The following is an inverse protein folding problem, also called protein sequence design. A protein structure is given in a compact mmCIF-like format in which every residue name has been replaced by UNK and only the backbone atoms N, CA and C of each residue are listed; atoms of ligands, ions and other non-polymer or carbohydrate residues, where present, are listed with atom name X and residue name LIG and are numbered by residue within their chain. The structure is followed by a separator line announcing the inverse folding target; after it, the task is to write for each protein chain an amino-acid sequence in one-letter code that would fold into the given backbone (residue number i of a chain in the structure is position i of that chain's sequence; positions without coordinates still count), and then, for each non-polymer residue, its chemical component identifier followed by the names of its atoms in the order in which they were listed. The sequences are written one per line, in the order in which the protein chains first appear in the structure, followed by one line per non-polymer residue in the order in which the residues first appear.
data_IF_118342500863
#
_entry.id   IF_118342500863
#
_cell.length_a   1.000
_cell.length_b   1.000
_cell.length_c   1.000
_cell.angle_alpha   90.00
_cell.angle_beta   90.00
_cell.angle_gamma   90.00
#
_symmetry.space_group_name_H-M   'P 1'
#
loop_
_entity.id
_entity.type
_entity.pdbx_description
1 polymer ?
2 water ?
#
# COMPACT_ATOMS: atom_id res chain seq x y z
N UNK A 8 0.88 2.48 18.84
CA UNK A 8 0.47 2.38 17.44
C UNK A 8 -0.29 1.09 17.16
N UNK A 9 -0.61 0.36 18.23
CA UNK A 9 -1.40 -0.87 18.10
C UNK A 9 -2.76 -0.53 17.50
N UNK A 10 -3.15 0.73 17.64
CA UNK A 10 -4.39 1.23 17.05
C UNK A 10 -4.40 0.93 15.56
N UNK A 11 -3.42 1.49 14.86
CA UNK A 11 -3.30 1.32 13.41
C UNK A 11 -3.27 -0.15 13.01
N UNK A 12 -2.45 -0.95 13.68
CA UNK A 12 -2.34 -2.37 13.36
C UNK A 12 -3.69 -3.08 13.44
N UNK A 13 -4.54 -2.63 14.36
CA UNK A 13 -5.84 -3.27 14.55
C UNK A 13 -6.89 -2.76 13.55
N UNK A 14 -6.47 -1.87 12.66
CA UNK A 14 -7.36 -1.37 11.61
C UNK A 14 -7.45 -2.35 10.45
N UNK A 15 -6.54 -3.32 10.44
CA UNK A 15 -6.50 -4.34 9.39
C UNK A 15 -7.82 -5.09 9.32
N UNK A 16 -8.50 -4.99 8.19
CA UNK A 16 -9.75 -5.73 8.01
C UNK A 16 -9.47 -7.22 7.90
N UNK A 17 -10.50 -8.00 7.58
CA UNK A 17 -10.39 -9.45 7.51
C UNK A 17 -9.25 -9.89 6.59
N UNK A 18 -8.92 -9.06 5.61
CA UNK A 18 -7.89 -9.40 4.63
C UNK A 18 -6.53 -8.78 4.97
N UNK A 19 -6.44 -8.15 6.14
CA UNK A 19 -5.20 -7.54 6.58
C UNK A 19 -4.88 -6.22 5.90
N UNK A 20 -5.88 -5.61 5.28
CA UNK A 20 -5.69 -4.34 4.59
C UNK A 20 -6.43 -3.23 5.31
N UNK A 21 -5.78 -2.07 5.40
CA UNK A 21 -6.33 -0.94 6.12
C UNK A 21 -6.96 0.07 5.18
N UNK A 22 -8.24 0.32 5.36
CA UNK A 22 -8.93 1.32 4.58
C UNK A 22 -8.60 2.72 5.08
N UNK A 23 -8.02 3.52 4.20
CA UNK A 23 -7.81 4.92 4.47
C UNK A 23 -9.12 5.66 4.27
N UNK A 24 -9.50 6.47 5.24
CA UNK A 24 -10.69 7.30 5.14
C UNK A 24 -10.25 8.75 5.28
N UNK A 25 -11.15 9.69 5.01
CA UNK A 25 -10.80 11.10 5.14
C UNK A 25 -10.48 11.41 6.59
N UNK A 26 -10.95 10.54 7.49
CA UNK A 26 -10.76 10.72 8.92
C UNK A 26 -9.38 10.25 9.34
N UNK A 27 -9.13 8.96 9.15
CA UNK A 27 -7.88 8.35 9.59
C UNK A 27 -6.70 8.67 8.67
N UNK A 28 -6.97 9.37 7.57
CA UNK A 28 -5.90 9.70 6.63
C UNK A 28 -4.78 10.52 7.27
N UNK A 29 -5.12 11.65 7.90
CA UNK A 29 -4.07 12.47 8.52
C UNK A 29 -3.18 11.63 9.42
N UNK A 30 -3.79 10.68 10.12
CA UNK A 30 -3.06 9.79 11.01
C UNK A 30 -2.25 8.74 10.26
N UNK A 31 -2.93 8.00 9.38
CA UNK A 31 -2.27 6.93 8.63
C UNK A 31 -1.16 7.47 7.75
N UNK A 32 -1.36 8.67 7.20
CA UNK A 32 -0.38 9.25 6.29
C UNK A 32 0.93 9.56 7.01
N UNK A 33 0.88 9.62 8.34
CA UNK A 33 2.08 9.81 9.14
C UNK A 33 2.74 8.46 9.39
N UNK A 34 2.10 7.40 8.90
CA UNK A 34 2.68 6.07 8.94
C UNK A 34 2.92 5.51 10.32
N UNK A 35 3.65 4.40 10.37
CA UNK A 35 4.01 3.74 11.61
C UNK A 35 5.52 3.51 11.59
N UNK A 36 6.21 3.88 12.68
CA UNK A 36 7.67 3.74 12.71
C UNK A 36 8.12 2.33 12.36
N UNK A 37 9.02 2.23 11.38
CA UNK A 37 9.63 0.97 11.02
C UNK A 37 8.77 0.17 10.07
N UNK A 38 7.57 0.68 9.80
CA UNK A 38 6.64 -0.04 8.95
C UNK A 38 6.63 0.52 7.54
N UNK A 39 6.74 -0.39 6.58
CA UNK A 39 6.49 -0.03 5.20
C UNK A 39 5.01 0.24 5.11
N UNK A 40 4.66 1.19 4.26
CA UNK A 40 3.27 1.48 3.98
C UNK A 40 3.03 1.13 2.53
N UNK A 41 2.31 0.05 2.28
CA UNK A 41 1.92 -0.28 0.92
C UNK A 41 0.54 0.31 0.72
N UNK A 42 0.42 1.24 -0.21
CA UNK A 42 -0.81 1.97 -0.38
C UNK A 42 -1.35 1.74 -1.78
N UNK A 43 -2.54 1.16 -1.84
CA UNK A 43 -3.22 0.98 -3.11
C UNK A 43 -4.19 2.14 -3.28
N UNK A 44 -3.92 2.99 -4.26
CA UNK A 44 -4.77 4.14 -4.51
C UNK A 44 -5.72 3.80 -5.63
N UNK A 45 -6.99 3.62 -5.28
CA UNK A 45 -7.93 3.09 -6.24
C UNK A 45 -9.23 3.88 -6.28
N UNK A 46 -10.21 3.34 -6.99
CA UNK A 46 -11.50 3.98 -7.19
C UNK A 46 -12.49 2.94 -7.70
N UNK A 47 -13.48 2.61 -6.87
CA UNK A 47 -14.54 1.70 -7.30
C UNK A 47 -15.90 2.37 -7.22
N UNK A 54 -10.05 1.00 -19.65
CA UNK A 54 -10.86 1.22 -18.46
C UNK A 54 -10.01 1.24 -17.19
N UNK A 55 -9.88 2.42 -16.60
CA UNK A 55 -9.12 2.59 -15.37
C UNK A 55 -9.88 2.03 -14.17
N UNK A 56 -11.20 2.01 -14.27
CA UNK A 56 -12.03 1.41 -13.23
C UNK A 56 -11.79 -0.09 -13.19
N UNK A 57 -11.68 -0.69 -14.37
CA UNK A 57 -11.42 -2.12 -14.48
C UNK A 57 -10.04 -2.45 -13.92
N UNK A 58 -9.05 -1.62 -14.25
CA UNK A 58 -7.71 -1.81 -13.73
C UNK A 58 -7.74 -1.79 -12.21
N UNK A 59 -8.41 -0.79 -11.66
CA UNK A 59 -8.59 -0.67 -10.22
C UNK A 59 -9.12 -1.96 -9.62
N UNK A 60 -10.21 -2.47 -10.18
CA UNK A 60 -10.85 -3.69 -9.68
C UNK A 60 -9.96 -4.92 -9.84
N UNK A 61 -9.29 -5.02 -10.97
CA UNK A 61 -8.46 -6.18 -11.27
C UNK A 61 -7.32 -6.31 -10.29
N UNK A 62 -6.64 -5.20 -10.03
CA UNK A 62 -5.45 -5.26 -9.20
C UNK A 62 -5.81 -5.45 -7.73
N UNK A 63 -7.06 -5.15 -7.39
CA UNK A 63 -7.56 -5.38 -6.04
C UNK A 63 -7.30 -6.83 -5.62
N UNK A 64 -7.66 -7.77 -6.49
CA UNK A 64 -7.50 -9.18 -6.18
C UNK A 64 -6.02 -9.52 -6.05
N UNK A 65 -5.23 -9.05 -7.01
CA UNK A 65 -3.80 -9.27 -7.01
C UNK A 65 -3.18 -8.71 -5.73
N UNK A 66 -3.60 -7.50 -5.38
CA UNK A 66 -3.14 -6.80 -4.20
C UNK A 66 -3.37 -7.64 -2.95
N UNK A 67 -4.61 -8.09 -2.77
CA UNK A 67 -4.98 -8.89 -1.61
C UNK A 67 -4.28 -10.24 -1.61
N UNK A 68 -4.15 -10.84 -2.79
CA UNK A 68 -3.48 -12.13 -2.92
C UNK A 68 -2.07 -12.03 -2.36
N UNK A 69 -1.35 -11.02 -2.82
CA UNK A 69 0.03 -10.81 -2.41
C UNK A 69 0.13 -10.38 -0.94
N UNK A 70 -0.80 -9.54 -0.50
CA UNK A 70 -0.90 -9.19 0.91
C UNK A 70 -1.00 -10.46 1.74
N UNK A 71 -1.95 -11.31 1.39
CA UNK A 71 -2.12 -12.59 2.08
C UNK A 71 -0.84 -13.42 2.07
N UNK A 72 -0.21 -13.52 0.90
CA UNK A 72 1.03 -14.26 0.76
C UNK A 72 2.11 -13.71 1.71
N UNK A 73 2.20 -12.39 1.77
CA UNK A 73 3.23 -11.74 2.58
C UNK A 73 2.96 -11.89 4.07
N UNK A 74 1.70 -11.72 4.47
CA UNK A 74 1.31 -11.93 5.85
C UNK A 74 1.63 -13.36 6.26
N UNK A 75 1.38 -14.29 5.35
CA UNK A 75 1.55 -15.71 5.63
C UNK A 75 3.02 -16.13 5.68
N UNK A 76 3.80 -15.69 4.70
CA UNK A 76 5.16 -16.18 4.52
C UNK A 76 6.22 -15.24 5.08
N UNK A 77 5.81 -14.02 5.42
CA UNK A 77 6.74 -13.05 5.99
C UNK A 77 6.09 -12.38 7.19
N UNK A 78 5.72 -13.19 8.20
CA UNK A 78 4.93 -12.71 9.33
C UNK A 78 5.63 -11.59 10.09
N UNK A 79 6.96 -11.57 10.03
CA UNK A 79 7.74 -10.58 10.78
C UNK A 79 7.80 -9.26 10.04
N UNK A 80 7.60 -9.31 8.73
CA UNK A 80 7.76 -8.12 7.92
C UNK A 80 6.96 -6.96 8.48
N UNK A 81 7.64 -5.83 8.64
CA UNK A 81 7.00 -4.62 9.13
C UNK A 81 6.38 -3.89 7.97
N UNK A 82 5.24 -4.38 7.54
CA UNK A 82 4.53 -3.74 6.45
C UNK A 82 3.08 -3.55 6.81
N UNK A 83 2.48 -2.52 6.25
CA UNK A 83 1.07 -2.26 6.42
C UNK A 83 0.50 -2.06 5.04
N UNK A 84 -0.57 -2.79 4.73
CA UNK A 84 -1.25 -2.62 3.45
C UNK A 84 -2.42 -1.70 3.65
N UNK A 85 -2.45 -0.65 2.85
CA UNK A 85 -3.54 0.30 2.90
C UNK A 85 -4.25 0.30 1.57
N UNK A 86 -5.54 0.62 1.60
CA UNK A 86 -6.29 0.85 0.38
C UNK A 86 -7.08 2.13 0.54
N UNK A 87 -7.01 3.00 -0.46
CA UNK A 87 -7.70 4.26 -0.41
C UNK A 87 -8.48 4.48 -1.68
N UNK A 88 -9.76 4.78 -1.52
CA UNK A 88 -10.59 5.18 -2.64
C UNK A 88 -10.47 6.69 -2.75
N UNK A 89 -10.02 7.16 -3.91
CA UNK A 89 -9.79 8.58 -4.10
C UNK A 89 -11.06 9.40 -3.87
N UNK A 90 -12.20 8.75 -4.01
CA UNK A 90 -13.49 9.42 -3.85
C UNK A 90 -13.92 9.54 -2.39
N UNK A 91 -13.20 8.85 -1.50
CA UNK A 91 -13.51 8.90 -0.07
C UNK A 91 -12.64 9.90 0.68
N UNK A 92 -11.38 10.02 0.28
CA UNK A 92 -10.50 10.96 0.95
C UNK A 92 -9.83 11.88 -0.06
N UNK A 93 -10.53 12.98 -0.40
CA UNK A 93 -10.06 13.96 -1.39
C UNK A 93 -8.76 14.62 -0.96
N UNK A 94 -8.51 14.70 0.35
CA UNK A 94 -7.27 15.31 0.82
C UNK A 94 -6.08 14.52 0.29
N UNK A 95 -6.13 13.20 0.44
CA UNK A 95 -5.10 12.34 -0.11
C UNK A 95 -4.91 12.63 -1.59
N UNK A 96 -6.01 12.87 -2.30
CA UNK A 96 -5.95 13.19 -3.72
C UNK A 96 -5.20 14.49 -3.96
N UNK A 97 -5.53 15.52 -3.19
CA UNK A 97 -4.85 16.80 -3.33
C UNK A 97 -3.40 16.64 -2.91
N UNK A 98 -3.20 16.04 -1.74
CA UNK A 98 -1.88 15.84 -1.18
C UNK A 98 -0.94 15.09 -2.12
N UNK A 99 -1.45 14.01 -2.71
CA UNK A 99 -0.64 13.19 -3.59
C UNK A 99 -0.74 13.65 -5.04
N UNK A 100 -1.37 14.80 -5.25
CA UNK A 100 -1.47 15.39 -6.59
C UNK A 100 -1.97 14.37 -7.60
N UNK A 101 -2.91 13.53 -7.17
CA UNK A 101 -3.40 12.46 -8.02
C UNK A 101 -4.15 13.00 -9.22
N UNK A 102 -3.79 12.50 -10.40
CA UNK A 102 -4.48 12.88 -11.63
C UNK A 102 -5.25 11.69 -12.18
N UNK A 103 -4.92 10.51 -11.68
CA UNK A 103 -5.58 9.29 -12.12
C UNK A 103 -5.42 8.13 -11.14
N UNK A 104 -6.04 7.01 -11.49
CA UNK A 104 -5.97 5.80 -10.68
C UNK A 104 -5.95 4.61 -11.63
N UNK A 105 -5.50 3.45 -11.14
CA UNK A 105 -5.05 3.23 -9.77
C UNK A 105 -3.56 3.51 -9.60
N UNK A 106 -3.12 3.56 -8.36
CA UNK A 106 -1.70 3.59 -8.07
C UNK A 106 -1.44 2.61 -6.96
N UNK A 107 -0.28 1.98 -7.01
CA UNK A 107 0.20 1.19 -5.90
C UNK A 107 1.53 1.81 -5.57
N UNK A 108 1.59 2.48 -4.43
CA UNK A 108 2.84 3.08 -4.00
C UNK A 108 3.26 2.39 -2.72
N UNK A 109 4.56 2.37 -2.47
CA UNK A 109 5.05 1.78 -1.25
C UNK A 109 5.97 2.78 -0.58
N UNK A 110 5.60 3.19 0.62
CA UNK A 110 6.43 4.07 1.41
C UNK A 110 7.31 3.19 2.26
N UNK A 111 8.63 3.35 2.12
CA UNK A 111 9.50 2.70 3.10
C UNK A 111 9.24 3.35 4.45
N UNK A 112 9.59 2.67 5.54
CA UNK A 112 9.43 3.37 6.81
C UNK A 112 10.28 4.63 6.78
N UNK A 113 9.88 5.65 7.51
CA UNK A 113 10.70 6.85 7.59
C UNK A 113 11.97 6.46 8.31
N UNK A 114 13.05 7.19 8.05
CA UNK A 114 14.26 7.03 8.83
C UNK A 114 13.92 7.43 10.26
N UNK A 115 14.39 6.65 11.23
CA UNK A 115 14.07 6.91 12.63
C UNK A 115 14.25 8.38 12.97
N UNK A 116 15.34 8.96 12.50
CA UNK A 116 15.67 10.35 12.81
C UNK A 116 14.76 11.36 12.11
N UNK A 117 14.03 10.89 11.10
CA UNK A 117 13.16 11.76 10.32
C UNK A 117 11.72 11.28 10.39
N UNK A 118 11.38 10.62 11.49
CA UNK A 118 10.04 10.07 11.66
C UNK A 118 8.95 11.15 11.61
N UNK A 119 9.13 12.20 12.40
CA UNK A 119 8.13 13.25 12.53
C UNK A 119 7.79 13.88 11.18
N UNK A 120 8.76 13.92 10.29
CA UNK A 120 8.56 14.57 9.00
C UNK A 120 7.98 13.60 7.98
N UNK A 121 7.71 12.37 8.40
CA UNK A 121 7.15 11.40 7.49
C UNK A 121 5.68 11.67 7.21
N UNK A 122 5.33 11.70 5.94
CA UNK A 122 3.93 11.70 5.54
C UNK A 122 3.84 11.24 4.10
N UNK A 123 2.73 10.60 3.76
CA UNK A 123 2.60 10.01 2.45
C UNK A 123 2.83 11.03 1.36
N UNK A 124 2.44 12.27 1.64
CA UNK A 124 2.43 13.30 0.61
C UNK A 124 3.82 13.82 0.28
N UNK A 125 4.75 13.70 1.22
CA UNK A 125 6.09 14.24 1.02
C UNK A 125 7.16 13.16 1.02
N UNK A 126 6.83 12.00 1.59
CA UNK A 126 7.82 10.95 1.74
C UNK A 126 8.03 10.18 0.45
N UNK A 127 9.29 9.87 0.13
CA UNK A 127 9.66 9.10 -1.05
C UNK A 127 8.92 7.77 -1.04
N UNK A 128 8.59 7.28 -2.22
CA UNK A 128 7.88 6.02 -2.31
C UNK A 128 8.24 5.30 -3.58
N UNK A 129 8.13 3.99 -3.52
CA UNK A 129 8.24 3.16 -4.69
C UNK A 129 6.86 3.12 -5.30
N UNK A 130 6.78 3.18 -6.61
CA UNK A 130 5.49 3.01 -7.25
C UNK A 130 5.53 1.83 -8.19
N UNK A 131 4.62 0.90 -7.96
CA UNK A 131 4.53 -0.27 -8.80
C UNK A 131 3.89 0.15 -10.12
N UNK A 132 4.55 -0.17 -11.22
CA UNK A 132 4.00 0.12 -12.54
C UNK A 132 2.73 -0.69 -12.75
N UNK A 133 1.59 -0.08 -12.45
CA UNK A 133 0.32 -0.76 -12.56
C UNK A 133 -0.36 -0.43 -13.89
N UNK A 134 -0.50 -1.45 -14.73
CA UNK A 134 -1.13 -1.29 -16.03
C UNK A 134 -2.02 -2.51 -16.29
N UNK A 135 -2.92 -2.42 -17.27
CA UNK A 135 -3.80 -3.57 -17.54
C UNK A 135 -3.01 -4.86 -17.81
N UNK A 136 -1.82 -4.71 -18.37
CA UNK A 136 -0.98 -5.85 -18.73
C UNK A 136 -0.49 -6.65 -17.52
N UNK A 137 -0.48 -6.03 -16.34
CA UNK A 137 -0.04 -6.73 -15.14
C UNK A 137 -1.02 -6.64 -13.98
N UNK A 138 -2.24 -6.20 -14.29
CA UNK A 138 -3.29 -6.06 -13.28
C UNK A 138 -3.46 -7.32 -12.44
N UNK A 139 -3.29 -8.48 -13.06
CA UNK A 139 -3.57 -9.76 -12.40
C UNK A 139 -2.30 -10.54 -12.11
N UNK A 140 -1.16 -9.90 -12.29
CA UNK A 140 0.10 -10.60 -12.13
C UNK A 140 0.57 -10.54 -10.68
N UNK A 141 0.19 -11.53 -9.88
CA UNK A 141 0.58 -11.55 -8.48
C UNK A 141 2.07 -11.82 -8.35
N UNK A 142 2.62 -12.56 -9.30
CA UNK A 142 4.04 -12.87 -9.25
C UNK A 142 4.86 -11.59 -9.30
N UNK A 143 4.59 -10.79 -10.32
CA UNK A 143 5.32 -9.54 -10.53
C UNK A 143 5.12 -8.60 -9.35
N UNK A 144 3.90 -8.54 -8.83
CA UNK A 144 3.64 -7.65 -7.71
C UNK A 144 4.26 -8.18 -6.44
N UNK A 145 4.21 -9.50 -6.27
CA UNK A 145 4.87 -10.15 -5.16
C UNK A 145 6.37 -9.93 -5.20
N UNK A 146 6.94 -10.03 -6.40
CA UNK A 146 8.37 -9.80 -6.59
C UNK A 146 8.71 -8.37 -6.24
N UNK A 147 7.84 -7.46 -6.66
CA UNK A 147 8.03 -6.04 -6.37
C UNK A 147 8.05 -5.79 -4.86
N UNK A 148 7.02 -6.24 -4.16
CA UNK A 148 7.01 -6.09 -2.71
C UNK A 148 8.13 -6.89 -2.05
N UNK A 149 8.41 -8.07 -2.58
CA UNK A 149 9.43 -8.92 -1.96
C UNK A 149 10.78 -8.21 -1.92
N UNK A 150 11.12 -7.54 -3.02
CA UNK A 150 12.39 -6.84 -3.12
C UNK A 150 12.43 -5.65 -2.17
N UNK A 151 11.30 -4.96 -2.05
CA UNK A 151 11.21 -3.81 -1.18
C UNK A 151 11.23 -4.24 0.29
N UNK A 152 10.45 -5.25 0.61
CA UNK A 152 10.33 -5.74 1.97
C UNK A 152 11.50 -6.63 2.36
N UNK A 153 12.34 -6.93 1.38
CA UNK A 153 13.48 -7.83 1.56
C UNK A 153 13.04 -9.19 2.08
N UNK A 154 12.04 -9.75 1.43
CA UNK A 154 11.56 -11.06 1.82
C UNK A 154 11.57 -11.98 0.62
N UNK A 155 11.53 -13.27 0.90
CA UNK A 155 11.43 -14.27 -0.15
C UNK A 155 10.05 -14.89 -0.03
N UNK A 156 9.20 -14.63 -1.00
CA UNK A 156 7.86 -15.18 -0.98
C UNK A 156 7.59 -16.03 -2.21
N UNK A 157 6.63 -16.93 -2.06
CA UNK A 157 6.18 -17.75 -3.16
C UNK A 157 4.68 -17.54 -3.30
N UNK A 158 4.29 -16.77 -4.32
CA UNK A 158 2.88 -16.58 -4.59
C UNK A 158 2.35 -17.76 -5.39
N UNK A 159 1.16 -18.24 -5.04
CA UNK A 159 0.48 -19.31 -5.78
C UNK A 159 0.12 -18.86 -7.20
N UNK A 160 1.10 -18.90 -8.10
CA UNK A 160 0.87 -18.54 -9.50
C UNK A 160 2.07 -18.94 -10.34
N UNK A 162 4.89 -20.95 -12.25
CA UNK A 162 3.44 -21.15 -12.33
C UNK A 162 3.10 -22.63 -12.42
#
# INVERSE_FOLDING_TARGET
MATASHNIDDILQLKDDTGVITVTADNYPLLSRGVPGYFNILYITMRGTNSNGMSCQLCHDFEKTYHAVADVIRSQAPQSLNLFFTVDVNEVPQLVKDLKLQNVPHLVVYPPAESNKQSQFEWKTSPFYQYSLVPENAENTLQFGDFLAKILNISITVPQAFNVQEEFHHHHHHHHHH
#
